data_IF_369375491450
#
_entry.id   IF_369375491450
#
_cell.length_a   1.000
_cell.length_b   1.000
_cell.length_c   1.000
_cell.angle_alpha   90.00
_cell.angle_beta   90.00
_cell.angle_gamma   90.00
#
_symmetry.space_group_name_H-M   'P 1'
#
loop_
_entity.id
_entity.type
_entity.pdbx_description
1 polymer ?
#
# COMPACT_ATOMS: atom_id res chain seq x y z
N UNK A 1 11.56 6.40 -18.09
CA UNK A 1 9.83 6.46 -18.84
C UNK A 1 9.21 5.41 -19.06
N UNK A 2 7.85 5.19 -19.01
CA UNK A 2 7.24 4.36 -18.97
C UNK A 2 7.06 4.12 -20.55
N UNK A 3 7.20 3.35 -21.19
CA UNK A 3 6.95 3.33 -22.23
C UNK A 3 5.70 2.42 -23.00
N UNK A 4 4.34 2.82 -23.98
CA UNK A 4 3.61 1.39 -24.60
C UNK A 4 3.13 0.65 -23.18
N UNK A 5 2.67 1.01 -22.17
CA UNK A 5 2.35 0.09 -21.11
C UNK A 5 0.29 -0.22 -21.90
N UNK A 6 1.09 -1.51 -21.54
CA UNK A 6 -0.97 -2.13 -21.60
C UNK A 6 -1.15 -2.69 -20.33
N UNK A 7 -1.96 -2.26 -19.52
CA UNK A 7 -1.90 -3.52 -18.21
C UNK A 7 -3.35 -3.22 -17.73
N UNK A 8 -3.87 -4.33 -17.56
CA UNK A 8 -5.26 -4.54 -17.15
C UNK A 8 -5.43 -4.55 -15.55
N UNK A 9 -5.58 -4.45 -14.62
CA UNK A 9 -6.32 -4.81 -13.07
C UNK A 9 -7.59 -4.63 -12.78
N UNK A 10 -7.78 -6.36 -12.46
CA UNK A 10 -9.49 -6.48 -12.30
C UNK A 10 -9.80 -6.24 -11.17
N UNK A 11 -10.58 -5.94 -10.47
CA UNK A 11 -11.38 -5.89 -9.25
C UNK A 11 -10.81 -7.21 -8.45
N UNK A 12 -10.46 -7.05 -6.96
CA UNK A 12 -10.02 -8.24 -6.33
C UNK A 12 -8.83 -8.73 -6.40
N UNK A 13 -8.34 -8.25 -7.44
CA UNK A 13 -6.85 -8.62 -7.31
C UNK A 13 -6.07 -7.94 -6.78
N UNK A 14 -5.04 -9.44 -6.35
CA UNK A 14 -3.66 -8.45 -5.61
C UNK A 14 -2.13 -8.48 -6.40
N UNK A 15 -2.06 -6.88 -6.46
CA UNK A 15 -1.02 -7.17 -7.02
C UNK A 15 0.62 -6.56 -6.79
N UNK A 16 1.75 -7.24 -7.14
CA UNK A 16 3.25 -7.11 -6.58
C UNK A 16 3.59 -6.14 -7.86
N UNK A 17 4.34 -5.06 -7.58
CA UNK A 17 5.03 -3.97 -8.66
C UNK A 17 6.44 -4.48 -8.59
N UNK A 18 7.42 -4.86 -9.05
CA UNK A 18 8.57 -4.94 -8.90
C UNK A 18 9.46 -4.44 -9.96
N UNK A 19 10.97 -4.30 -9.91
CA UNK A 19 11.78 -3.67 -10.72
C UNK A 19 12.83 -2.97 -10.22
N UNK A 20 13.99 -2.79 -10.99
CA UNK A 20 15.04 -2.24 -10.09
C UNK A 20 14.65 -0.41 -9.62
N UNK A 21 15.27 0.04 -8.94
CA UNK A 21 15.44 1.47 -8.09
C UNK A 21 15.36 2.47 -10.05
N UNK A 22 14.59 3.48 -9.78
CA UNK A 22 14.33 4.16 -10.95
C UNK A 22 14.13 3.64 -12.17
N UNK A 23 12.86 2.52 -11.91
CA UNK A 23 12.55 2.04 -12.96
C UNK A 23 11.43 2.45 -13.31
N UNK A 24 10.99 3.53 -12.35
CA UNK A 24 9.24 4.24 -12.71
C UNK A 24 8.17 3.52 -11.72
N UNK A 25 8.23 2.36 -10.53
CA UNK A 25 7.12 1.66 -10.49
C UNK A 25 6.49 2.75 -9.28
N UNK A 26 7.06 3.65 -8.59
CA UNK A 26 6.19 5.02 -8.30
C UNK A 26 5.29 5.83 -9.76
N UNK A 27 6.05 5.81 -10.14
CA UNK A 27 5.67 6.17 -11.65
C UNK A 27 4.35 5.46 -11.87
N UNK A 28 4.18 4.20 -11.82
CA UNK A 28 2.99 3.27 -12.59
C UNK A 28 2.03 2.97 -11.69
N UNK A 29 2.08 3.29 -9.88
CA UNK A 29 1.68 3.24 -8.91
C UNK A 29 0.92 4.94 -8.71
N UNK A 30 1.01 5.85 -9.23
CA UNK A 30 0.84 6.77 -9.22
C UNK A 30 -0.12 7.30 -10.12
N UNK A 31 0.08 6.77 -11.47
CA UNK A 31 -0.40 6.41 -12.71
C UNK A 31 -1.83 5.94 -12.53
N UNK A 32 -1.44 4.50 -12.23
CA UNK A 32 -2.52 3.69 -11.54
C UNK A 32 -3.68 4.55 -10.68
N UNK A 33 -2.95 5.20 -9.36
CA UNK A 33 -3.88 5.98 -8.88
C UNK A 33 -4.90 7.47 -9.59
N UNK A 34 -4.55 7.48 -10.25
CA UNK A 34 -4.74 8.63 -11.39
C UNK A 34 -4.58 9.83 -10.96
N UNK A 35 -3.45 9.98 -10.03
CA UNK A 35 -2.47 11.12 -9.30
C UNK A 35 -1.68 11.90 -10.41
N UNK A 36 -1.22 11.11 -11.44
CA UNK A 36 -0.97 11.34 -12.77
C UNK A 36 -1.11 11.01 -13.74
N UNK A 37 -1.50 11.93 -15.23
CA UNK A 37 -2.13 11.44 -16.09
C UNK A 37 -0.78 11.05 -17.10
N UNK A 38 -1.13 9.96 -17.65
CA UNK A 38 0.05 9.48 -19.21
C UNK A 38 0.10 10.57 -19.91
N UNK A 39 1.27 10.42 -20.27
CA UNK A 39 1.68 11.37 -21.46
C UNK A 39 1.24 11.52 -23.30
N UNK A 40 1.04 10.42 -23.18
CA UNK A 40 -0.10 9.50 -24.56
C UNK A 40 -0.81 8.22 -23.84
N UNK A 41 -1.80 8.07 -24.79
CA UNK A 41 -2.44 7.52 -24.33
C UNK A 41 -3.50 7.33 -23.06
N UNK A 42 -3.99 6.51 -22.75
CA UNK A 42 -5.20 6.79 -21.30
C UNK A 42 -5.18 5.98 -20.37
N UNK A 43 -5.45 6.34 -19.41
CA UNK A 43 -6.03 5.72 -18.01
C UNK A 43 -7.56 5.66 -17.62
N UNK A 44 -8.04 4.18 -18.05
CA UNK A 44 -9.44 4.23 -17.51
C UNK A 44 -9.72 3.63 -16.38
N UNK A 45 -10.54 3.92 -15.82
CA UNK A 45 -10.94 2.86 -14.31
C UNK A 45 -12.65 3.12 -13.82
N UNK A 46 -12.97 1.86 -13.79
CA UNK A 46 -14.52 1.56 -13.61
C UNK A 46 -15.00 2.59 -12.79
N UNK A 47 -16.35 3.08 -13.11
CA UNK A 47 -17.02 4.24 -12.21
C UNK A 47 -17.41 3.80 -10.73
N UNK A 48 -17.12 2.40 -10.16
CA UNK A 48 -17.35 2.27 -8.80
C UNK A 48 -15.70 2.34 -8.10
N UNK A 49 -14.76 2.42 -8.60
CA UNK A 49 -13.58 2.31 -8.48
C UNK A 49 -13.28 3.14 -7.23
N UNK A 50 -13.04 3.38 -6.08
CA UNK A 50 -12.34 4.19 -5.20
C UNK A 50 -10.93 4.05 -5.02
N UNK A 51 -9.91 4.66 -5.25
CA UNK A 51 -8.68 4.18 -5.00
C UNK A 51 -8.18 5.03 -3.80
N UNK A 52 -7.40 4.30 -3.46
CA UNK A 52 -6.35 4.90 -2.35
C UNK A 52 -5.14 4.69 -2.47
N UNK A 53 -4.13 5.98 -1.95
CA UNK A 53 -2.55 5.88 -2.25
C UNK A 53 -1.95 5.94 -1.49
N UNK A 54 -1.13 4.84 -0.73
CA UNK A 54 -0.19 5.69 0.11
C UNK A 54 1.12 5.44 -0.39
N UNK A 55 1.59 6.85 -0.34
CA UNK A 55 2.73 7.04 -0.61
C UNK A 55 3.99 7.03 0.63
N UNK A 56 5.11 6.91 0.14
CA UNK A 56 6.25 7.93 1.02
C UNK A 56 5.89 8.88 1.54
N UNK A 57 5.37 10.08 0.58
CA UNK A 57 5.23 10.89 0.91
C UNK A 57 3.70 11.49 1.19
N UNK A 58 3.07 10.59 1.72
CA UNK A 58 1.63 10.67 2.21
C UNK A 58 1.44 11.66 2.59
N UNK A 59 0.02 12.49 3.11
CA UNK A 59 -0.41 13.76 3.68
C UNK A 59 0.31 13.50 4.96
N UNK A 60 1.07 14.55 5.59
CA UNK A 60 1.47 14.86 6.79
C UNK A 60 0.55 14.46 7.79
N UNK A 61 0.60 13.48 9.04
CA UNK A 61 -0.15 13.31 9.95
C UNK A 61 -0.21 14.44 10.63
N UNK A 62 -1.42 15.14 11.05
CA UNK A 62 -1.54 16.10 12.27
C UNK A 62 -1.00 16.10 13.64
N UNK A 63 0.22 16.24 13.64
CA UNK A 63 1.07 16.02 14.07
C UNK A 63 0.96 16.54 15.84
N UNK A 64 0.08 17.60 16.04
CA UNK A 64 -0.58 17.88 17.35
C UNK A 64 -1.56 17.33 17.65
N UNK A 65 -1.92 16.29 16.74
CA UNK A 65 -3.46 15.40 17.46
C UNK A 65 -2.62 14.22 18.10
N UNK A 66 -3.42 13.15 18.55
CA UNK A 66 -3.33 12.08 19.23
C UNK A 66 -3.72 10.66 18.31
N UNK A 67 -2.77 10.02 18.09
CA UNK A 67 -3.36 8.93 17.34
C UNK A 67 -5.42 8.47 17.02
N UNK A 68 -5.68 8.50 18.45
CA UNK A 68 -7.36 8.07 18.67
C UNK A 68 -8.12 9.29 18.14
N UNK A 69 -7.49 10.63 17.91
CA UNK A 69 -8.32 11.52 17.69
C UNK A 69 -8.27 11.67 16.16
N UNK A 70 -7.16 11.17 15.67
CA UNK A 70 -7.42 10.91 14.06
C UNK A 70 -7.53 9.73 13.59
N UNK A 71 -7.75 8.29 13.85
CA UNK A 71 -8.50 7.69 13.83
C UNK A 71 -10.17 7.60 14.02
N UNK A 72 -10.67 8.07 14.89
CA UNK A 72 -11.84 8.87 14.88
C UNK A 72 -12.25 9.89 14.37
N UNK A 73 -11.54 10.65 13.80
CA UNK A 73 -11.99 11.66 12.30
C UNK A 73 -11.81 11.00 11.50
N UNK A 74 -11.08 10.44 11.02
CA UNK A 74 -11.04 9.07 9.72
C UNK A 74 -12.43 8.27 9.55
N UNK A 75 -12.73 7.93 10.80
CA UNK A 75 -13.84 7.31 10.73
C UNK A 75 -14.55 7.36 12.18
N UNK A 76 -15.93 7.78 11.95
CA UNK A 76 -17.20 8.32 13.56
C UNK A 76 -16.91 6.58 13.90
N UNK A 77 -15.97 6.32 15.30
CA UNK A 77 -16.47 4.92 15.71
C UNK A 77 -16.01 5.30 17.17
N UNK A 78 -16.60 4.78 17.76
CA UNK A 78 -16.70 4.65 19.71
C UNK A 78 -15.23 4.58 19.97
N UNK A 79 -14.62 5.05 21.17
CA UNK A 79 -13.06 4.96 21.64
C UNK A 79 -13.08 3.58 21.57
N UNK A 80 -13.94 2.76 22.17
CA UNK A 80 -13.29 1.52 22.59
C UNK A 80 -12.88 0.73 21.49
N UNK A 81 -13.68 0.94 20.24
CA UNK A 81 -13.62 0.29 19.03
C UNK A 81 -12.58 1.02 18.30
N UNK A 82 -11.96 2.70 18.54
CA UNK A 82 -11.11 2.79 17.58
C UNK A 82 -9.64 2.59 18.34
N UNK A 83 -9.16 2.35 20.03
CA UNK A 83 -8.47 1.83 20.86
C UNK A 83 -8.61 0.12 20.54
N UNK A 84 -9.51 -0.68 20.45
CA UNK A 84 -9.12 -1.99 19.88
C UNK A 84 -8.32 -1.87 18.59
N UNK A 85 -8.72 -1.01 17.57
CA UNK A 85 -7.97 -0.69 16.32
C UNK A 85 -6.49 -0.45 16.20
N UNK A 86 -6.19 0.51 17.09
CA UNK A 86 -5.04 0.75 17.48
C UNK A 86 -4.06 -0.12 18.33
N UNK A 87 -4.57 -0.84 18.60
CA UNK A 87 -3.91 -2.17 19.56
C UNK A 87 -3.53 -3.29 18.49
N UNK A 88 -4.24 -3.40 17.90
CA UNK A 88 -4.38 -4.66 16.37
C UNK A 88 -3.08 -4.14 16.05
N UNK A 89 -2.67 -2.48 15.95
CA UNK A 89 -2.05 -2.56 14.93
C UNK A 89 -0.73 -1.67 15.94
N UNK A 90 -0.40 -2.38 17.42
CA UNK A 90 0.42 -2.52 17.69
C UNK A 90 0.54 -1.48 18.65
N UNK A 91 -0.07 -0.80 18.83
CA UNK A 91 -0.27 0.71 19.35
C UNK A 91 -0.05 0.17 21.38
N UNK A 92 0.58 1.08 21.78
CA UNK A 92 0.29 0.80 23.36
C UNK A 92 -0.89 2.11 23.76
N UNK A 93 -1.31 2.02 24.77
CA UNK A 93 -2.19 2.46 25.48
C UNK A 93 -1.44 4.29 25.78
N UNK A 94 -0.34 4.27 26.08
CA UNK A 94 0.80 5.67 26.27
C UNK A 94 0.59 6.03 24.92
N UNK A 95 0.94 5.46 23.45
CA UNK A 95 0.89 5.58 22.15
C UNK A 95 0.11 6.18 21.69
N UNK A 96 -1.04 5.76 22.14
CA UNK A 96 -2.14 6.55 21.40
C UNK A 96 -3.22 7.62 22.34
N UNK A 97 -2.89 7.81 23.34
CA UNK A 97 -3.29 9.26 23.78
C UNK A 97 -1.66 10.16 23.82
N UNK A 98 -0.56 10.20 23.08
CA UNK A 98 0.15 11.11 23.12
C UNK A 98 0.38 11.94 21.70
N UNK A 99 0.67 13.10 21.55
CA UNK A 99 0.81 13.68 20.06
C UNK A 99 1.52 12.84 19.14
N UNK A 100 1.42 12.52 17.88
CA UNK A 100 2.11 12.26 16.59
C UNK A 100 2.82 12.84 16.39
N UNK A 101 3.30 14.22 16.81
CA UNK A 101 4.92 14.73 16.94
C UNK A 101 5.86 13.75 17.98
N UNK A 102 5.23 13.29 18.72
CA UNK A 102 6.40 12.41 19.74
C UNK A 102 6.81 10.84 19.46
N UNK A 103 6.01 10.42 17.86
CA UNK A 103 6.21 9.36 17.34
C UNK A 103 7.47 9.30 16.49
N UNK A 104 7.95 7.95 16.64
CA UNK A 104 8.96 7.64 15.74
C UNK A 104 8.56 7.34 14.10
N UNK A 105 9.26 7.62 13.17
CA UNK A 105 8.89 7.33 11.76
C UNK A 105 8.27 6.14 11.63
N UNK A 106 8.63 4.75 11.97
CA UNK A 106 7.80 3.92 11.65
C UNK A 106 6.98 3.80 12.74
N UNK A 107 6.46 4.39 13.72
CA UNK A 107 4.89 4.26 14.61
C UNK A 107 3.81 5.31 13.82
N UNK A 108 4.73 6.07 12.71
CA UNK A 108 3.70 7.13 12.18
C UNK A 108 3.50 6.23 10.33
N UNK A 109 4.37 5.60 10.11
CA UNK A 109 4.08 4.74 9.11
C UNK A 109 2.87 4.14 9.18
N UNK A 110 2.79 3.04 10.61
CA UNK A 110 2.08 2.11 10.88
C UNK A 110 0.75 2.75 11.63
N UNK A 111 0.38 4.08 11.47
CA UNK A 111 -0.43 4.62 11.86
C UNK A 111 -1.24 5.14 10.50
N UNK A 112 -0.13 5.23 9.92
CA UNK A 112 -0.83 5.46 8.08
C UNK A 112 -1.24 3.80 7.68
N UNK A 113 -0.78 2.94 7.41
CA UNK A 113 -1.51 1.85 7.03
C UNK A 113 -2.90 1.80 7.76
N UNK A 114 -2.72 1.80 9.09
CA UNK A 114 -3.49 1.87 9.85
C UNK A 114 -5.24 2.51 9.51
N UNK A 115 -4.63 3.88 9.47
CA UNK A 115 -5.27 4.66 8.11
C UNK A 115 -6.35 4.31 7.24
N UNK A 116 -5.26 3.95 6.42
CA UNK A 116 -5.45 3.71 4.86
C UNK A 116 -6.65 2.06 4.93
N UNK A 117 -6.57 1.17 6.08
CA UNK A 117 -7.73 0.30 6.04
C UNK A 117 -8.98 0.97 6.39
N UNK A 118 -8.71 2.47 7.07
CA UNK A 118 -9.90 3.03 7.41
C UNK A 118 -10.77 3.53 6.35
N UNK A 119 -10.54 3.69 5.10
CA UNK A 119 -10.94 4.66 4.07
C UNK A 119 -11.96 3.35 3.70
N UNK A 120 -12.65 4.49 2.90
CA UNK A 120 -13.86 3.42 2.21
C UNK A 120 -13.31 3.18 0.55
N UNK A 121 -12.38 3.17 0.21
CA UNK A 121 -11.32 2.61 -0.81
C UNK A 121 -12.02 1.45 -1.37
N UNK A 122 -12.04 0.76 -2.54
CA UNK A 122 -12.20 -0.61 -2.88
C UNK A 122 -10.73 -1.05 -3.76
N UNK A 123 -9.73 -0.12 -4.05
CA UNK A 123 -8.18 -0.29 -4.44
C UNK A 123 -7.64 0.91 -3.52
N UNK A 124 -6.75 -0.23 -2.79
CA UNK A 124 -5.31 0.11 -2.16
C UNK A 124 -4.18 0.36 -3.36
N UNK A 125 -3.59 1.69 -3.21
CA UNK A 125 -2.01 1.33 -4.27
C UNK A 125 -1.27 1.98 -2.70
N UNK A 126 -0.07 0.51 -2.57
CA UNK A 126 0.75 0.79 -1.45
C UNK A 126 1.92 1.06 -2.48
N UNK A 127 3.20 2.17 -1.73
CA UNK A 127 4.13 2.28 -2.33
C UNK A 127 5.20 2.21 -1.47
N UNK A 128 5.86 0.87 -1.44
CA UNK A 128 7.32 0.71 -0.31
C UNK A 128 6.23 0.65 1.06
N UNK A 129 5.21 0.03 1.41
CA UNK A 129 4.50 0.14 3.02
C UNK A 129 5.35 -0.61 3.55
N UNK A 130 6.23 -1.61 3.03
CA UNK A 130 7.03 -1.76 4.06
C UNK A 130 8.44 -0.83 5.14
N UNK A 131 9.07 -0.22 4.57
CA UNK A 131 9.77 0.52 4.66
C UNK A 131 10.04 1.44 5.84
N UNK A 132 10.62 1.14 6.69
CA UNK A 132 10.59 1.79 8.57
C UNK A 132 9.65 1.00 9.42
N UNK A 133 9.16 0.01 8.59
CA UNK A 133 8.20 -1.04 9.66
C UNK A 133 9.62 -1.93 10.33
N UNK A 134 9.28 -1.89 11.81
CA UNK A 134 9.50 -3.24 12.35
C UNK A 134 8.65 -5.12 11.70
N UNK A 135 9.42 -5.77 11.81
CA UNK A 135 8.68 -6.72 11.64
C UNK A 135 7.30 -7.83 12.08
N UNK A 136 7.01 -7.20 13.41
CA UNK A 136 5.89 -7.13 14.05
C UNK A 136 4.77 -6.06 13.13
N UNK A 137 5.18 -4.69 12.75
CA UNK A 137 4.31 -4.17 11.94
C UNK A 137 3.78 -4.37 10.45
N UNK A 138 4.87 -5.61 9.90
CA UNK A 138 4.88 -5.77 9.03
C UNK A 138 3.80 -6.59 8.76
N UNK A 139 3.95 -7.75 9.68
CA UNK A 139 3.05 -8.98 10.18
C UNK A 139 1.36 -8.38 10.22
N UNK A 140 1.35 -7.05 11.23
CA UNK A 140 0.22 -6.14 11.01
C UNK A 140 -0.90 -6.43 9.83
N UNK A 141 0.15 -5.40 9.27
CA UNK A 141 0.00 -5.00 7.62
C UNK A 141 -0.21 -5.72 7.05
N UNK A 142 0.64 -6.81 7.05
CA UNK A 142 -0.37 -8.32 6.29
C UNK A 142 -1.48 -8.79 6.73
N UNK A 143 -1.49 -8.77 8.04
CA UNK A 143 -3.30 -9.34 8.40
C UNK A 143 -4.15 -8.65 7.98
N UNK A 144 -3.83 -7.51 7.94
CA UNK A 144 -5.07 -6.39 7.37
C UNK A 144 -5.27 -6.35 6.17
N UNK A 145 -4.11 -6.56 5.03
CA UNK A 145 -4.37 -6.49 3.67
C UNK A 145 -5.06 -8.22 3.51
N UNK A 146 -4.56 -9.07 4.24
CA UNK A 146 -5.15 -10.77 4.00
C UNK A 146 -6.82 -10.38 4.48
N UNK A 147 -7.80 -9.96 5.55
CA UNK A 147 -8.68 -9.57 5.23
C UNK A 147 -9.24 -8.23 4.48
N UNK A 148 -9.13 -7.77 3.77
CA UNK A 148 -9.04 -6.31 2.77
C UNK A 148 -9.95 -7.68 1.39
N UNK A 149 -11.21 -7.08 1.38
CA UNK A 149 -11.75 -7.29 0.33
C UNK A 149 -11.61 -6.68 -1.21
N UNK A 150 -10.96 -5.75 -1.14
CA UNK A 150 -10.50 -5.09 -2.20
C UNK A 150 -9.46 -5.29 -3.46
N UNK A 151 -9.04 -4.69 -4.19
CA UNK A 151 -7.95 -4.62 -4.78
C UNK A 151 -6.77 -4.15 -4.31
N UNK A 152 -5.83 -4.97 -4.35
CA UNK A 152 -4.11 -4.62 -3.55
C UNK A 152 -3.15 -4.30 -4.63
N UNK A 153 -2.49 -3.38 -4.85
CA UNK A 153 -1.85 -2.88 -5.42
C UNK A 153 -0.41 -2.27 -4.76
N UNK A 154 0.75 -3.02 -4.77
CA UNK A 154 1.95 -3.14 -3.92
C UNK A 154 2.84 -3.15 -4.79
N UNK A 155 3.99 -1.78 -4.30
CA UNK A 155 5.40 -1.60 -5.14
C UNK A 155 6.10 -2.01 -3.55
N UNK A 156 6.81 -2.90 -3.74
CA UNK A 156 8.10 -3.40 -2.61
C UNK A 156 9.08 -3.88 -2.99
N UNK A 157 10.23 -3.79 -2.62
CA UNK A 157 11.38 -4.35 -2.55
C UNK A 157 11.56 -5.42 -1.74
N UNK A 158 10.19 -6.16 -0.61
CA UNK A 158 10.06 -6.60 0.22
C UNK A 158 9.32 -8.21 -0.02
N UNK A 159 10.37 -8.92 -0.84
CA UNK A 159 10.02 -10.47 -1.45
C UNK A 159 9.06 -11.18 -0.15
N UNK A 160 9.22 -11.34 0.70
CA UNK A 160 8.47 -11.89 2.12
C UNK A 160 6.63 -11.66 2.03
N UNK A 161 6.99 -10.18 1.79
CA UNK A 161 5.42 -9.14 1.67
C UNK A 161 4.80 -9.33 0.74
N UNK A 162 5.61 -9.40 -0.66
CA UNK A 162 4.82 -9.86 -1.82
C UNK A 162 4.52 -11.45 -2.07
N UNK A 163 5.36 -12.25 -1.69
CA UNK A 163 5.21 -13.63 -1.81
C UNK A 163 3.81 -13.44 -0.96
N UNK A 164 3.35 -12.80 0.54
CA UNK A 164 2.08 -13.48 1.18
C UNK A 164 1.06 -12.37 0.85
N UNK A 165 1.27 -11.35 -0.25
CA UNK A 165 -0.37 -11.00 -0.27
C UNK A 165 -0.69 -10.40 -1.78
N UNK A 166 0.47 -10.79 -3.07
CA UNK A 166 0.15 -11.01 -4.33
C UNK A 166 0.42 -12.00 -5.19
N UNK A 167 -0.55 -12.35 -5.64
CA UNK A 167 -0.91 -13.18 -6.70
C UNK A 167 -0.65 -13.16 -7.75
N UNK A 168 -0.01 -12.05 -8.51
CA UNK A 168 0.11 -11.78 -9.70
C UNK A 168 1.50 -10.78 -9.27
N UNK A 169 2.56 -10.34 -10.59
CA UNK A 169 3.48 -9.86 -10.08
C UNK A 169 3.70 -8.94 -11.93
N UNK A 170 4.06 -8.05 -11.64
CA UNK A 170 4.05 -6.62 -12.58
C UNK A 170 5.59 -6.42 -12.47
N UNK A 171 6.31 -6.75 -13.35
CA UNK A 171 7.60 -6.23 -13.40
C UNK A 171 7.65 -5.16 -14.59
N UNK A 172 8.37 -3.75 -13.84
CA UNK A 172 8.82 -2.41 -14.35
C UNK A 172 10.36 -2.68 -14.73
N UNK A 173 10.72 -2.84 -15.68
CA UNK A 173 11.94 -2.72 -16.34
C UNK A 173 12.50 -1.93 -17.94
N UNK A 174 13.57 -0.83 -17.42
CA UNK A 174 13.78 -0.71 -19.01
C UNK A 174 12.95 0.78 -19.70
N UNK A 175 11.76 0.90 -19.15
CA UNK A 175 10.68 1.24 -19.61
C UNK A 175 8.94 0.45 -19.77
N UNK A 176 9.69 -1.19 -19.99
CA UNK A 176 8.56 -1.97 -20.22
C UNK A 176 7.89 -2.15 -18.71
N UNK A 177 6.85 -2.56 -19.14
CA UNK A 177 6.00 -3.68 -17.57
C UNK A 177 5.41 -4.77 -18.39
N UNK A 178 5.78 -5.48 -17.70
CA UNK A 178 5.29 -6.90 -18.31
C UNK A 178 4.49 -7.81 -16.63
N UNK A 179 2.79 -8.08 -16.76
CA UNK A 179 2.73 -9.37 -16.01
C UNK A 179 2.88 -10.56 -16.33
N UNK A 180 2.73 -10.82 -14.77
CA UNK A 180 3.58 -12.69 -14.86
C UNK A 180 2.16 -12.72 -13.99
N UNK A 181 1.94 -13.96 -13.88
CA UNK A 181 1.29 -14.67 -13.02
C UNK A 181 1.35 -15.42 -11.79
N UNK A 182 0.92 -15.53 -10.67
CA UNK A 182 2.03 -15.88 -9.22
C UNK A 182 2.25 -14.97 -8.77
N UNK A 183 2.89 -15.09 -7.41
CA UNK A 183 3.53 -14.41 -6.37
C UNK A 183 4.81 -14.72 -6.65
N UNK A 184 5.55 -13.32 -6.38
CA UNK A 184 6.86 -13.29 -5.64
C UNK A 184 8.02 -14.56 -6.51
N UNK A 185 7.78 -15.33 -5.33
CA UNK A 185 8.70 -16.53 -5.62
C UNK A 185 8.86 -17.36 -6.71
N UNK A 186 7.22 -17.12 -7.22
CA UNK A 186 6.60 -18.00 -9.16
C UNK A 186 7.58 -17.12 -10.15
N UNK A 187 7.50 -15.77 -9.78
CA UNK A 187 7.78 -14.96 -10.78
C UNK A 187 9.72 -14.91 -10.67
N UNK A 188 10.14 -14.99 -9.70
CA UNK A 188 11.75 -14.84 -9.47
C UNK A 188 12.17 -16.21 -10.08
N UNK A 189 11.50 -17.75 -9.62
CA UNK A 189 12.29 -18.63 -10.32
C UNK A 189 11.95 -19.17 -11.70
N UNK A 190 10.75 -18.48 -12.80
CA UNK A 190 10.14 -18.20 -14.26
C UNK A 190 11.38 -17.28 -14.66
N UNK A 191 12.12 -16.32 -14.21
CA UNK A 191 13.60 -15.42 -14.62
C UNK A 191 14.95 -16.23 -14.05
N UNK A 192 14.75 -17.02 -13.18
CA UNK A 192 16.51 -17.81 -13.37
C UNK A 192 16.23 -18.95 -13.81
N UNK A 193 15.28 -19.31 -14.93
CA UNK A 193 15.73 -20.20 -16.01
C UNK A 193 16.61 -20.45 -16.81
N UNK A 194 17.16 -21.21 -17.16
CA UNK A 194 18.33 -21.60 -17.97
C UNK A 194 18.74 -21.14 -19.04
#
# INVERSE_FOLDING_TARGET
MLIDVELTIMRGERVGIVGPNGAGKTVLARLLAGDLAPTEGERWAGPSIRVDLLTQTAEELPLERTPIEIVRNARPLPESAAVALLVRFLFDVEQIRRPVATMSGGERTRLRCLLLMLTEANCLILDEPTNHLDIPAVEALEAALEGYDGTVIAVSHDRYFLDRIADRIVDVRDGDVTAYEGGFSAWERGRSGP
#
